data_IF_890311057941
#
_entry.id   IF_890311057941
#
_cell.length_a   1.000
_cell.length_b   1.000
_cell.length_c   1.000
_cell.angle_alpha   90.00
_cell.angle_beta   90.00
_cell.angle_gamma   90.00
#
_symmetry.space_group_name_H-M   'P 1'
#
loop_
_entity.id
_entity.type
_entity.pdbx_description
1 polymer ?
#
# COMPACT_ATOMS: atom_id res chain seq x y z
N UNK A 1 26.76 -3.13 -26.51
CA UNK A 1 25.85 -2.62 -26.22
C UNK A 1 24.67 -3.11 -25.50
N UNK A 2 23.90 -3.02 -24.16
CA UNK A 2 22.57 -3.06 -23.40
C UNK A 2 22.84 -3.57 -22.02
N UNK A 3 23.30 -2.35 -21.18
CA UNK A 3 23.02 -2.80 -19.97
C UNK A 3 22.20 -3.07 -19.33
N UNK A 4 21.66 -4.36 -18.98
CA UNK A 4 20.47 -5.03 -18.45
C UNK A 4 20.71 -4.42 -16.62
N UNK A 5 20.45 -3.06 -16.39
CA UNK A 5 20.34 -2.87 -15.08
C UNK A 5 19.55 -3.86 -14.64
N UNK A 6 19.27 -5.10 -13.98
CA UNK A 6 18.73 -5.94 -13.15
C UNK A 6 18.38 -4.89 -11.75
N UNK A 7 16.65 -4.08 -11.97
CA UNK A 7 16.18 -3.35 -11.19
C UNK A 7 15.99 -4.73 -10.28
N UNK A 8 16.47 -4.54 -8.75
CA UNK A 8 16.42 -4.94 -7.90
C UNK A 8 14.79 -4.63 -7.06
N UNK A 9 13.87 -5.44 -7.85
CA UNK A 9 12.36 -5.39 -7.60
C UNK A 9 12.21 -6.06 -6.28
N UNK A 10 12.25 -5.32 -4.93
CA UNK A 10 12.20 -5.54 -4.06
C UNK A 10 10.87 -6.63 -3.76
N UNK A 11 11.81 -7.49 -3.45
CA UNK A 11 10.36 -8.60 -3.38
C UNK A 11 9.69 -8.69 -2.32
N UNK A 12 8.06 -8.73 -2.85
CA UNK A 12 7.05 -8.35 -1.40
C UNK A 12 6.98 -9.49 -0.39
N UNK A 13 7.69 -9.74 0.58
CA UNK A 13 6.96 -10.89 1.59
C UNK A 13 5.49 -10.65 1.69
N UNK A 14 4.67 -11.54 1.38
CA UNK A 14 2.91 -11.48 0.99
C UNK A 14 2.71 -11.99 2.79
N UNK A 15 4.00 -12.63 3.43
CA UNK A 15 3.58 -13.47 4.66
C UNK A 15 3.07 -12.60 5.81
N UNK A 16 3.97 -11.48 5.17
CA UNK A 16 3.84 -10.03 6.44
C UNK A 16 2.64 -9.30 5.78
N UNK A 17 3.07 -8.23 6.88
CA UNK A 17 2.31 -7.12 6.22
C UNK A 17 2.92 -6.37 5.19
N UNK A 18 2.03 -6.16 3.99
CA UNK A 18 2.54 -5.56 2.61
C UNK A 18 3.39 -4.28 2.91
N UNK A 19 2.19 -3.65 3.73
CA UNK A 19 2.56 -2.25 3.87
C UNK A 19 4.16 -2.32 4.82
N UNK A 20 4.43 -2.76 6.08
CA UNK A 20 5.53 -1.89 6.36
C UNK A 20 7.14 -3.58 6.66
N UNK A 21 6.24 -4.51 6.03
CA UNK A 21 7.27 -6.10 6.06
C UNK A 21 7.79 -5.97 7.65
N UNK A 22 6.87 -5.91 8.39
CA UNK A 22 7.72 -6.25 9.70
C UNK A 22 6.79 -7.55 10.18
N UNK A 23 7.19 -8.00 11.68
CA UNK A 23 6.55 -9.12 12.44
C UNK A 23 6.31 -7.88 13.72
N UNK A 24 5.36 -8.08 13.98
CA UNK A 24 4.33 -7.45 14.87
C UNK A 24 3.62 -8.06 15.64
N UNK A 25 3.11 -7.76 16.91
CA UNK A 25 2.24 -8.38 18.04
C UNK A 25 0.83 -8.25 17.37
N UNK A 26 0.61 -7.60 16.55
CA UNK A 26 -0.73 -6.96 15.87
C UNK A 26 -0.73 -7.88 14.94
N UNK A 27 -1.94 -8.61 14.74
CA UNK A 27 -2.90 -10.10 13.89
C UNK A 27 -2.80 -9.41 12.25
N UNK A 28 -2.16 -9.84 11.78
CA UNK A 28 -2.37 -9.08 10.09
C UNK A 28 -3.82 -9.40 9.63
N UNK A 29 -4.47 -8.84 9.16
CA UNK A 29 -5.54 -8.65 8.30
C UNK A 29 -5.58 -8.59 6.98
N UNK A 30 -6.37 -9.36 6.23
CA UNK A 30 -6.35 -9.20 4.89
C UNK A 30 -8.32 -8.76 4.95
N UNK A 31 -8.50 -7.68 3.98
CA UNK A 31 -9.66 -7.49 3.55
C UNK A 31 -10.75 -8.62 2.73
N UNK A 32 -11.51 -9.34 3.96
CA UNK A 32 -12.31 -10.75 3.43
C UNK A 32 -13.34 -10.20 2.36
N UNK A 33 -12.88 -10.81 1.31
CA UNK A 33 -13.73 -11.22 0.13
C UNK A 33 -15.49 -11.00 0.44
N UNK A 34 -15.92 -9.85 0.75
CA UNK A 34 -17.30 -9.83 1.03
C UNK A 34 -17.23 -8.69 -0.66
N UNK A 35 -17.78 -9.57 -1.55
CA UNK A 35 -18.18 -8.62 -2.99
C UNK A 35 -19.23 -8.09 -2.55
N UNK A 36 -20.58 -7.90 -1.84
CA UNK A 36 -21.00 -7.09 -1.52
C UNK A 36 -20.28 -5.20 -1.05
N UNK A 37 -19.12 -5.22 -0.82
CA UNK A 37 -18.53 -4.27 0.18
C UNK A 37 -17.19 -3.89 -0.99
N UNK A 38 -16.73 -4.42 -1.58
CA UNK A 38 -15.72 -4.43 -2.52
C UNK A 38 -15.65 -2.71 -2.72
N UNK A 39 -16.39 -1.75 -3.44
CA UNK A 39 -16.59 -0.40 -3.40
C UNK A 39 -15.27 0.57 -2.14
N UNK A 40 -15.28 -0.06 -0.80
CA UNK A 40 -14.42 0.82 -0.01
C UNK A 40 -13.63 -0.25 1.10
N UNK A 41 -13.49 -1.55 0.56
CA UNK A 41 -12.44 -2.00 1.23
C UNK A 41 -10.96 -1.31 0.87
N UNK A 42 -9.92 -2.47 2.43
CA UNK A 42 -8.85 -1.52 2.55
C UNK A 42 -8.09 -1.72 1.59
N UNK A 43 -8.17 -2.35 0.49
CA UNK A 43 -7.26 -2.71 -1.03
C UNK A 43 -7.48 -1.25 -1.90
N UNK A 44 -9.17 -0.99 -1.68
CA UNK A 44 -9.11 0.42 -2.54
C UNK A 44 -9.14 1.34 -2.09
N UNK A 45 -8.92 1.40 -0.70
CA UNK A 45 -8.32 2.85 -0.38
C UNK A 45 -6.93 2.97 -0.26
N UNK A 46 -6.20 1.28 0.15
CA UNK A 46 -4.71 1.41 -0.81
C UNK A 46 -4.34 2.18 -1.98
N UNK A 47 -4.84 1.50 -2.75
CA UNK A 47 -4.95 1.87 -4.36
C UNK A 47 -5.04 3.26 -4.76
N UNK A 48 -6.33 3.82 -3.68
CA UNK A 48 -6.34 5.65 -4.03
C UNK A 48 -5.17 6.27 -3.45
N UNK A 49 -4.83 5.90 -2.06
CA UNK A 49 -3.81 6.50 -1.73
C UNK A 49 -2.58 6.88 -1.51
N UNK A 50 -2.50 5.50 -1.48
CA UNK A 50 -0.69 5.03 -1.68
C UNK A 50 0.11 6.68 -2.82
N UNK A 51 -0.69 6.42 -4.29
CA UNK A 51 -0.51 7.38 -5.10
C UNK A 51 0.05 8.58 -4.58
N UNK A 52 -1.18 9.41 -3.91
CA UNK A 52 -1.61 10.16 -3.38
C UNK A 52 -0.77 11.00 -2.55
N UNK A 53 -0.51 9.87 -1.14
CA UNK A 53 0.70 10.22 -0.81
C UNK A 53 2.22 10.21 -1.24
N UNK A 54 2.69 9.21 -2.37
CA UNK A 54 3.73 9.57 -2.91
C UNK A 54 4.05 10.58 -3.46
N UNK A 55 2.83 10.70 -4.42
CA UNK A 55 2.55 12.35 -5.47
C UNK A 55 3.14 13.49 -4.57
N UNK A 56 2.89 13.65 -3.37
CA UNK A 56 3.34 14.67 -2.20
C UNK A 56 4.43 14.56 -1.30
N UNK A 57 5.11 13.29 -1.60
CA UNK A 57 6.41 13.11 -0.82
C UNK A 57 5.95 12.62 0.72
N UNK A 58 5.15 12.63 1.16
CA UNK A 58 4.27 12.65 2.60
C UNK A 58 3.59 10.87 3.15
N UNK A 59 4.52 9.86 2.18
CA UNK A 59 4.32 8.46 2.65
C UNK A 59 4.20 7.97 4.62
N UNK A 60 3.44 7.57 4.96
CA UNK A 60 3.28 7.35 6.16
C UNK A 60 4.32 6.44 6.77
N UNK A 61 4.75 5.51 5.68
CA UNK A 61 5.46 4.42 6.30
C UNK A 61 6.15 4.30 4.90
N UNK A 62 7.79 4.32 4.86
CA UNK A 62 8.46 4.54 3.80
C UNK A 62 8.60 3.03 3.23
N UNK A 63 8.40 3.12 1.93
CA UNK A 63 8.39 2.00 0.98
C UNK A 63 8.54 2.75 -0.39
N UNK A 64 8.74 1.29 -1.17
CA UNK A 64 8.42 2.09 -2.75
C UNK A 64 7.29 1.57 -3.32
N UNK A 65 6.67 2.79 -3.63
CA UNK A 65 4.92 1.96 -4.21
C UNK A 65 5.01 1.01 -5.57
N UNK A 66 6.13 1.06 -6.54
CA UNK A 66 6.38 0.04 -7.68
C UNK A 66 6.21 -1.33 -7.44
N UNK A 67 6.44 -1.45 -5.59
CA UNK A 67 6.15 -2.88 -5.72
C UNK A 67 4.93 -3.29 -5.65
N UNK A 68 4.01 -2.49 -5.81
CA UNK A 68 2.77 -2.85 -5.81
C UNK A 68 2.06 -2.80 -7.44
N UNK A 69 2.88 -2.43 -8.07
CA UNK A 69 2.25 -1.81 -9.54
C UNK A 69 3.23 -2.39 -10.66
N UNK A 70 3.07 -3.79 -11.26
CA UNK A 70 3.45 -4.27 -12.12
C UNK A 70 2.85 -4.10 -13.40
N UNK A 71 2.56 -2.39 -13.75
CA UNK A 71 1.45 -2.63 -14.62
C UNK A 71 0.09 -3.08 -14.85
N UNK A 72 -0.62 -3.69 -13.59
CA UNK A 72 -1.89 -3.84 -13.54
C UNK A 72 -2.60 -3.09 -12.10
N UNK A 73 -1.47 -2.05 -11.85
CA UNK A 73 -2.16 -1.74 -10.70
C UNK A 73 -2.10 -1.58 -9.70
N UNK A 74 -2.08 -1.08 -8.33
CA UNK A 74 -1.68 -1.72 -7.22
C UNK A 74 -3.34 -2.22 -6.36
N UNK A 75 -4.25 -2.07 -6.76
CA UNK A 75 -5.21 -3.32 -6.40
C UNK A 75 -5.08 -4.12 -6.43
N UNK A 76 -5.26 -4.53 -7.66
CA UNK A 76 -4.98 -5.83 -8.47
C UNK A 76 -4.01 -6.90 -7.79
N UNK A 77 -2.54 -6.44 -7.85
CA UNK A 77 -1.72 -7.10 -7.21
C UNK A 77 -2.22 -7.17 -5.32
N UNK A 78 -2.42 -6.18 -4.68
CA UNK A 78 -2.94 -6.31 -3.58
C UNK A 78 -4.08 -7.87 -3.39
N UNK A 79 -4.98 -7.81 -4.23
CA UNK A 79 -6.09 -8.80 -4.45
C UNK A 79 -5.35 -10.42 -4.69
N UNK A 80 -4.53 -10.43 -6.02
CA UNK A 80 -4.02 -11.63 -6.18
C UNK A 80 -2.73 -11.75 -5.42
N UNK A 81 -2.47 -11.12 -4.72
CA UNK A 81 -1.51 -11.57 -3.60
C UNK A 81 -2.10 -12.09 -2.26
N UNK A 82 -3.88 -12.00 -2.21
CA UNK A 82 -4.20 -11.76 -0.71
C UNK A 82 -3.57 -10.86 0.74
N UNK A 83 -2.91 -9.62 0.11
CA UNK A 83 -2.00 -9.15 0.42
C UNK A 83 -2.70 -8.74 2.07
N UNK A 84 -1.92 -8.89 2.89
CA UNK A 84 -1.89 -8.86 4.65
C UNK A 84 -1.69 -7.48 4.84
N UNK A 85 -2.14 -7.01 6.15
CA UNK A 85 -1.68 -5.75 6.62
C UNK A 85 -2.08 -5.75 8.28
N UNK A 86 -1.16 -4.44 9.02
CA UNK A 86 -1.49 -4.74 10.44
C UNK A 86 -2.84 -3.53 9.97
N UNK A 87 -3.85 -3.61 10.64
CA UNK A 87 -4.81 -2.79 10.96
C UNK A 87 -3.81 -1.02 10.89
N UNK A 88 -3.42 -0.75 11.71
CA UNK A 88 -2.83 -0.06 12.24
C UNK A 88 -2.19 0.69 11.17
N UNK A 89 -1.15 -0.03 10.62
CA UNK A 89 -0.74 -0.09 9.13
C UNK A 89 -1.34 0.95 7.99
N UNK A 90 -2.62 -0.16 7.51
CA UNK A 90 -4.01 0.23 6.96
C UNK A 90 -4.73 1.70 7.44
N UNK A 91 -4.73 1.92 8.39
CA UNK A 91 -5.29 3.55 9.12
C UNK A 91 -4.12 4.34 8.70
N UNK A 92 -3.19 4.19 8.32
CA UNK A 92 -1.94 5.71 8.35
C UNK A 92 -2.37 5.98 7.07
N UNK A 93 -2.74 5.45 5.78
CA UNK A 93 -3.24 5.64 4.96
C UNK A 93 -4.86 6.12 4.26
N UNK A 94 -5.28 6.35 5.72
CA UNK A 94 -7.00 6.80 5.04
C UNK A 94 -6.86 8.22 4.61
N UNK A 95 -7.93 8.18 4.09
CA UNK A 95 -8.38 9.96 3.32
C UNK A 95 -8.38 10.87 4.51
N UNK A 96 -8.69 10.67 5.86
CA UNK A 96 -8.18 11.43 7.16
C UNK A 96 -6.80 12.33 7.23
N UNK A 97 -5.83 10.90 7.25
CA UNK A 97 -4.48 11.49 7.11
C UNK A 97 -4.09 11.70 6.13
N UNK A 98 -4.63 11.94 4.79
CA UNK A 98 -4.23 12.17 3.21
C UNK A 98 -4.48 13.68 3.55
N UNK A 99 -5.51 14.05 3.91
CA UNK A 99 -6.07 15.21 4.26
C UNK A 99 -5.35 16.13 5.18
N UNK A 100 -4.63 15.60 5.99
CA UNK A 100 -3.85 15.80 6.95
C UNK A 100 -2.40 16.46 6.34
N UNK A 101 -1.64 15.74 5.78
CA UNK A 101 -0.73 15.89 4.98
C UNK A 101 -0.81 16.63 3.94
N UNK A 102 -2.25 16.77 3.24
CA UNK A 102 -1.86 18.06 1.80
C UNK A 102 -1.98 19.15 2.70
N UNK A 103 -2.38 19.11 3.68
CA UNK A 103 -2.68 20.73 4.75
C UNK A 103 -1.32 21.03 5.41
N UNK A 104 -0.41 20.39 5.42
CA UNK A 104 1.09 20.95 6.10
C UNK A 104 2.02 20.97 4.57
N UNK A 105 1.56 20.88 3.56
CA UNK A 105 2.38 21.30 2.21
C UNK A 105 1.92 23.00 1.64
N UNK A 106 0.81 23.25 2.42
CA UNK A 106 0.51 24.69 2.38
C UNK A 106 0.62 25.51 3.35
N UNK A 107 1.29 25.34 4.50
CA UNK A 107 1.60 26.14 5.68
C UNK A 107 2.71 26.10 5.73
#
# INVERSE_FOLDING_TARGET
MDTASTSRVRQTDWTKCCLCQQNKPEELQSPQMNPTKSENDGYTNLSRNIPLFNAINALPIKFDPARFDAGSGIETILRENTAKYHHSCRLLFSNTKLKRAEKRLVQ
#
